data_IF_376095155710
#
_entry.id   IF_376095155710
#
_cell.length_a   1.000
_cell.length_b   1.000
_cell.length_c   1.000
_cell.angle_alpha   90.00
_cell.angle_beta   90.00
_cell.angle_gamma   90.00
#
_symmetry.space_group_name_H-M   'P 1'
#
loop_
_entity.id
_entity.type
_entity.pdbx_description
1 polymer ?
#
# COMPACT_ATOMS: atom_id res chain seq x y z
N UNK A 1 14.85 -34.31 -1.12
CA UNK A 1 13.86 -34.40 -0.46
C UNK A 1 13.18 -32.46 -0.28
N UNK A 2 12.96 -31.95 -0.49
CA UNK A 2 13.35 -30.35 -0.68
C UNK A 2 11.73 -30.55 -0.15
N UNK A 3 11.46 -29.98 1.46
CA UNK A 3 10.32 -29.30 1.69
C UNK A 3 9.65 -28.38 1.08
N UNK A 4 9.04 -28.79 0.45
CA UNK A 4 8.06 -27.61 -0.49
C UNK A 4 7.41 -26.53 0.83
N UNK A 5 7.61 -25.61 1.09
CA UNK A 5 6.89 -24.75 2.83
C UNK A 5 5.81 -24.37 1.50
N UNK A 6 4.68 -24.57 1.97
CA UNK A 6 2.92 -23.94 1.29
C UNK A 6 2.88 -22.63 2.03
N UNK A 7 3.32 -21.56 1.75
CA UNK A 7 3.50 -20.34 1.94
C UNK A 7 1.75 -19.85 1.69
N UNK A 8 0.96 -20.41 3.19
CA UNK A 8 -0.43 -19.85 2.55
C UNK A 8 -0.28 -18.27 2.90
N UNK A 9 -0.81 -17.77 1.82
CA UNK A 9 -1.26 -15.92 1.95
C UNK A 9 -2.30 -16.04 3.11
N UNK A 10 -2.39 -15.43 4.16
CA UNK A 10 -2.70 -15.21 5.27
C UNK A 10 -3.68 -13.97 4.87
N UNK A 11 -5.26 -14.77 5.03
CA UNK A 11 -5.95 -13.17 4.36
C UNK A 11 -5.86 -12.02 5.35
N UNK A 12 -5.04 -10.72 4.28
CA UNK A 12 -5.03 -9.73 5.24
C UNK A 12 -6.66 -9.31 5.60
N UNK A 13 -6.86 -9.56 6.48
CA UNK A 13 -7.68 -9.12 7.44
C UNK A 13 -8.01 -7.82 7.72
N UNK A 14 -8.97 -6.95 7.14
CA UNK A 14 -9.02 -5.64 7.71
C UNK A 14 -8.93 -5.61 9.15
N UNK A 15 -8.26 -4.76 9.74
CA UNK A 15 -7.75 -4.48 11.63
C UNK A 15 -8.98 -2.67 11.55
N UNK A 16 -9.62 -3.36 11.96
CA UNK A 16 -10.59 -2.32 12.49
C UNK A 16 -10.65 -0.88 11.54
N UNK A 17 -11.93 -0.47 11.26
CA UNK A 17 -12.21 0.80 10.53
C UNK A 17 -13.04 1.28 11.36
N UNK A 18 -12.43 2.49 11.60
CA UNK A 18 -12.84 3.76 12.00
C UNK A 18 -13.54 4.32 11.07
N UNK A 19 -14.86 4.63 10.46
CA UNK A 19 -15.34 5.04 9.44
C UNK A 19 -14.39 5.05 8.00
N UNK A 20 -15.07 4.40 7.30
CA UNK A 20 -13.89 4.06 5.67
C UNK A 20 -13.28 5.20 5.53
N UNK A 21 -12.43 5.41 5.98
CA UNK A 21 -11.66 6.78 5.67
C UNK A 21 -10.73 6.22 3.82
N UNK A 22 -10.83 7.07 3.19
CA UNK A 22 -10.41 6.97 1.87
C UNK A 22 -9.65 7.34 1.87
N UNK A 23 -7.99 7.23 1.11
CA UNK A 23 -6.88 6.98 0.98
C UNK A 23 -6.88 8.72 0.71
N UNK A 24 -5.75 10.00 1.07
CA UNK A 24 -5.75 10.40 1.21
C UNK A 24 -4.96 10.56 -0.38
N UNK A 25 -4.36 9.75 -0.97
CA UNK A 25 -3.11 10.30 -1.84
C UNK A 25 -3.41 8.76 -2.21
N UNK A 26 -3.15 8.22 -4.08
CA UNK A 26 -2.95 7.11 -4.45
C UNK A 26 -2.16 7.27 -5.72
N UNK A 27 -1.09 6.28 -5.21
CA UNK A 27 -0.08 6.48 -6.58
C UNK A 27 0.24 4.91 -7.05
N UNK A 28 -0.06 5.30 -8.45
CA UNK A 28 -0.29 3.75 -9.71
C UNK A 28 0.97 4.00 -10.49
N UNK A 29 2.07 2.66 -10.26
CA UNK A 29 2.90 2.60 -11.79
C UNK A 29 2.83 0.67 -11.93
N UNK A 30 2.09 1.36 -13.08
CA UNK A 30 1.85 -0.30 -13.54
C UNK A 30 1.02 -0.88 -13.38
N UNK A 31 1.27 -2.13 -12.99
CA UNK A 31 0.40 -3.03 -11.84
C UNK A 31 0.69 -3.15 -10.84
N UNK A 32 0.95 -1.99 -9.96
CA UNK A 32 1.33 -1.63 -8.50
C UNK A 32 0.54 -0.43 -8.11
N UNK A 33 -0.22 -0.73 -7.07
CA UNK A 33 -0.89 0.53 -6.63
C UNK A 33 -0.33 0.98 -5.05
N UNK A 34 -0.26 2.09 -4.54
CA UNK A 34 0.06 2.58 -3.12
C UNK A 34 -0.97 3.21 -3.04
N UNK A 35 -1.39 3.31 -1.75
CA UNK A 35 -2.53 3.73 -1.34
C UNK A 35 -1.78 4.63 0.53
N UNK A 36 -1.75 5.99 -0.18
CA UNK A 36 -1.55 6.76 1.21
C UNK A 36 -2.85 6.85 2.13
N UNK A 37 -2.70 6.64 3.77
CA UNK A 37 -3.60 7.04 4.39
C UNK A 37 -3.57 7.71 5.51
N UNK A 38 -4.26 8.71 5.78
CA UNK A 38 -4.43 9.89 7.13
C UNK A 38 -5.32 9.27 8.32
N UNK A 39 -4.30 9.60 9.30
CA UNK A 39 -4.32 8.59 10.97
C UNK A 39 -4.34 9.83 11.44
N UNK A 40 -4.96 10.89 12.11
CA UNK A 40 -5.23 11.77 12.87
C UNK A 40 -4.69 11.16 14.72
N UNK A 41 -4.08 11.82 14.91
CA UNK A 41 -3.72 11.28 16.40
C UNK A 41 -3.70 12.41 17.23
N UNK A 42 -3.65 12.50 18.24
CA UNK A 42 -3.23 13.59 19.69
C UNK A 42 -2.10 14.33 19.38
N UNK A 43 -1.32 13.61 18.96
CA UNK A 43 0.37 14.33 18.21
C UNK A 43 0.97 13.95 17.31
N UNK A 44 -0.54 14.46 16.57
CA UNK A 44 -0.64 15.26 15.28
C UNK A 44 -1.04 14.37 14.43
N UNK A 45 -0.55 14.03 13.23
CA UNK A 45 -1.13 13.19 11.83
C UNK A 45 0.33 12.49 11.66
N UNK A 46 -0.37 11.39 11.13
CA UNK A 46 0.28 10.02 10.40
C UNK A 46 0.16 9.71 9.98
N UNK A 47 1.11 9.09 8.40
CA UNK A 47 0.38 8.43 7.53
C UNK A 47 1.01 7.04 7.02
N UNK A 48 0.10 6.20 6.95
CA UNK A 48 0.25 4.50 6.46
C UNK A 48 0.28 4.80 4.74
N UNK A 49 0.88 3.43 4.90
CA UNK A 49 1.42 3.45 3.20
C UNK A 49 1.03 1.77 3.06
N UNK A 50 -0.23 1.78 2.48
CA UNK A 50 -0.44 0.26 1.76
C UNK A 50 0.29 -0.03 0.35
N UNK A 51 0.49 -1.05 -0.02
CA UNK A 51 1.03 -1.58 -1.67
C UNK A 51 0.25 -2.96 -2.24
N UNK A 52 -0.25 -2.51 -3.36
CA UNK A 52 -0.69 -4.15 -3.80
C UNK A 52 -0.56 -3.95 -5.10
N UNK A 53 -0.50 -5.10 -5.79
CA UNK A 53 -0.20 -5.46 -7.28
C UNK A 53 -1.93 -5.98 -7.55
N UNK A 54 -1.64 -5.29 -8.61
CA UNK A 54 -3.37 -5.44 -9.51
C UNK A 54 -3.15 -6.53 -10.30
N UNK A 55 -4.24 -7.73 -10.10
CA UNK A 55 -4.07 -8.56 -11.29
C UNK A 55 -5.79 -9.13 -11.78
N UNK A 56 -5.76 -9.48 -13.27
CA UNK A 56 -7.24 -9.99 -13.34
C UNK A 56 -7.72 -11.12 -13.79
N UNK A 57 -8.47 -11.96 -12.57
CA UNK A 57 -8.44 -13.43 -13.29
C UNK A 57 -10.14 -13.51 -14.00
N UNK A 58 -10.76 -14.25 -13.90
CA UNK A 58 -12.12 -14.58 -14.52
C UNK A 58 -13.12 -14.02 -14.15
N UNK A 59 -13.28 -13.48 -12.34
CA UNK A 59 -13.91 -12.37 -11.46
C UNK A 59 -14.22 -11.41 -11.63
N UNK A 60 -12.51 -10.44 -12.03
CA UNK A 60 -12.14 -9.50 -12.56
C UNK A 60 -11.21 -8.93 -11.78
N UNK A 61 -11.15 -8.08 -11.67
CA UNK A 61 -9.48 -7.35 -11.09
C UNK A 61 -9.73 -7.37 -9.42
N UNK A 62 -8.32 -7.99 -9.28
CA UNK A 62 -7.72 -8.59 -8.12
C UNK A 62 -6.54 -7.95 -7.38
N UNK A 63 -6.33 -7.74 -6.14
CA UNK A 63 -5.20 -7.16 -5.63
C UNK A 63 -4.52 -8.46 -4.79
N UNK A 64 -3.18 -8.22 -4.73
CA UNK A 64 -2.35 -9.54 -3.87
C UNK A 64 -0.83 -8.37 -3.37
N UNK A 65 -0.72 -8.56 -2.64
CA UNK A 65 0.40 -8.20 -1.22
C UNK A 65 1.82 -8.79 -1.51
N UNK A 66 1.71 -9.67 -2.74
CA UNK A 66 2.58 -10.81 -3.13
C UNK A 66 3.68 -10.41 -4.44
N UNK A 67 4.84 -10.05 -4.43
CA UNK A 67 5.49 -9.42 -5.47
C UNK A 67 6.28 -10.33 -6.01
N UNK A 68 6.45 -10.47 -7.30
CA UNK A 68 7.51 -11.60 -7.99
C UNK A 68 8.86 -10.22 -8.33
N UNK A 69 9.80 -10.80 -8.08
CA UNK A 69 11.20 -10.15 -8.50
C UNK A 69 11.48 -9.27 -9.51
N UNK A 70 10.35 -9.14 -10.27
CA UNK A 70 10.30 -8.16 -11.63
C UNK A 70 9.68 -6.75 -11.38
N UNK A 71 8.65 -7.30 -10.33
CA UNK A 71 8.21 -6.16 -9.40
C UNK A 71 8.82 -5.33 -7.82
N UNK A 72 10.00 -5.91 -7.98
CA UNK A 72 10.63 -4.98 -6.65
C UNK A 72 11.19 -3.77 -6.79
N UNK A 73 11.95 -3.72 -7.60
CA UNK A 73 12.20 -2.48 -8.21
C UNK A 73 11.24 -1.05 -8.23
N UNK A 74 10.14 -1.61 -9.11
CA UNK A 74 8.99 -0.75 -9.35
C UNK A 74 8.27 -0.70 -7.95
N UNK A 75 8.15 -1.91 -7.04
CA UNK A 75 7.36 -1.22 -5.85
C UNK A 75 8.61 -0.46 -4.81
N UNK A 76 9.90 -0.39 -4.80
CA UNK A 76 10.75 0.33 -4.15
C UNK A 76 10.56 1.62 -4.73
N UNK A 77 10.81 2.18 -5.89
CA UNK A 77 10.41 3.38 -6.80
C UNK A 77 8.88 3.87 -6.09
N UNK A 78 8.01 3.01 -6.37
CA UNK A 78 6.56 3.56 -6.09
C UNK A 78 7.05 3.92 -4.58
N UNK A 79 7.35 2.86 -3.57
CA UNK A 79 7.25 3.58 -1.74
C UNK A 79 8.11 4.64 -2.39
N UNK A 80 8.90 4.93 -2.73
CA UNK A 80 9.64 5.62 -2.46
C UNK A 80 8.69 7.45 -3.04
N UNK A 81 8.42 7.17 -3.72
CA UNK A 81 7.52 8.59 -4.62
C UNK A 81 6.35 8.64 -3.21
N UNK A 82 5.70 7.28 -2.49
CA UNK A 82 4.78 7.47 -1.55
C UNK A 82 5.68 8.41 -0.33
N UNK A 83 6.45 7.88 0.05
CA UNK A 83 7.60 8.59 0.97
C UNK A 83 7.59 10.18 0.43
N UNK A 84 8.44 10.59 -0.85
CA UNK A 84 8.53 11.68 -1.09
C UNK A 84 7.18 12.73 -0.84
N UNK A 85 6.10 12.14 -1.83
CA UNK A 85 4.85 13.10 -1.04
C UNK A 85 4.08 13.07 0.14
N UNK A 86 4.42 12.35 1.34
CA UNK A 86 4.49 12.16 2.70
C UNK A 86 5.14 13.43 3.12
N UNK A 87 6.42 13.24 2.82
CA UNK A 87 7.50 14.20 3.49
C UNK A 87 7.10 16.07 2.77
N UNK A 88 6.47 15.79 1.74
CA UNK A 88 6.62 17.23 1.09
C UNK A 88 4.95 17.42 1.85
N UNK A 89 4.10 16.71 1.85
CA UNK A 89 2.91 17.07 2.88
C UNK A 89 2.56 17.33 4.13
N UNK A 90 3.65 17.09 4.72
CA UNK A 90 4.05 17.32 6.08
C UNK A 90 4.79 18.52 6.05
N UNK A 91 5.33 19.18 5.31
CA UNK A 91 5.83 20.47 5.09
C UNK A 91 4.92 21.08 4.51
N UNK A 92 4.05 21.34 3.59
CA UNK A 92 2.90 22.17 2.94
C UNK A 92 2.02 22.46 4.38
N UNK A 93 1.80 21.96 5.33
CA UNK A 93 0.84 21.99 6.77
C UNK A 93 1.48 23.37 7.66
N UNK A 94 1.65 24.74 7.02
CA UNK A 94 1.53 25.72 8.13
C UNK A 94 0.78 25.48 9.12
N UNK A 95 1.11 26.01 10.36
CA UNK A 95 0.51 26.07 11.52
C UNK A 95 -1.43 27.00 11.18
#
# INVERSE_FOLDING_TARGET
MAKTQTITPTPQQPKASTPASKPVHELRLGRLKAAIWENPTENGVRYNVTVARLYKDESGWKSTDSFGVDHLLWLAKLVNDAHSWIVQKQQQKPE
#
